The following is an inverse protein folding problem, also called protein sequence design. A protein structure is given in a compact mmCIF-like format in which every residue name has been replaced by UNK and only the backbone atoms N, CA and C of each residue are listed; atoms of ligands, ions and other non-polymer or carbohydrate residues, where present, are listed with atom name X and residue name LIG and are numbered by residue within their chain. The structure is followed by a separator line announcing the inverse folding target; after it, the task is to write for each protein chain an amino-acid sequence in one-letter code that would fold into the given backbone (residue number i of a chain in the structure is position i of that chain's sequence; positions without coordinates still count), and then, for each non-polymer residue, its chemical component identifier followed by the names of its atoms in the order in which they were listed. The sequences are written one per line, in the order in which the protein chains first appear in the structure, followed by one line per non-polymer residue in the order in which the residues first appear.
data_IF_714676792954
#
_entry.id   IF_714676792954
#
_cell.length_a   1.000
_cell.length_b   1.000
_cell.length_c   1.000
_cell.angle_alpha   90.00
_cell.angle_beta   90.00
_cell.angle_gamma   90.00
#
_symmetry.space_group_name_H-M   'P 1'
#
loop_
_entity.id
_entity.type
_entity.pdbx_description
1 polymer ?
#
# COMPACT_ATOMS: atom_id res chain seq x y z
N UNK A 1 -35.28 3.98 -7.29
CA UNK A 1 -34.70 3.31 -6.56
C UNK A 1 -33.78 3.92 -6.12
N UNK A 2 -33.82 3.89 -4.74
CA UNK A 2 -32.90 4.92 -3.18
C UNK A 2 -32.13 3.64 -3.42
N UNK A 3 -30.73 4.25 -3.72
CA UNK A 3 -29.05 3.72 -3.56
C UNK A 3 -28.89 3.12 -1.92
N UNK A 4 -29.59 3.12 -1.04
CA UNK A 4 -29.58 2.90 0.30
C UNK A 4 -28.68 1.94 0.48
N UNK A 5 -28.39 0.50 -0.29
CA UNK A 5 -28.25 -0.33 -0.06
C UNK A 5 -26.49 -0.70 -0.28
N UNK A 6 -25.72 0.82 -0.83
CA UNK A 6 -24.61 1.33 -0.75
C UNK A 6 -24.14 1.37 0.99
N UNK A 7 -25.27 2.01 1.45
CA UNK A 7 -25.05 2.63 2.78
C UNK A 7 -24.37 0.88 3.91
N UNK A 8 -25.07 0.17 3.64
CA UNK A 8 -24.90 -0.89 4.28
C UNK A 8 -23.63 -1.53 3.89
N UNK A 9 -23.73 -1.55 2.44
CA UNK A 9 -22.60 -2.43 1.75
C UNK A 9 -21.09 -1.76 2.58
N UNK A 10 -21.07 -0.55 2.71
CA UNK A 10 -19.82 -0.02 2.91
C UNK A 10 -19.47 0.06 4.14
N UNK A 11 -20.95 0.05 5.50
CA UNK A 11 -20.47 -0.10 6.67
C UNK A 11 -20.02 -1.64 6.75
N UNK A 12 -20.37 -3.05 6.42
CA UNK A 12 -20.05 -3.85 6.23
C UNK A 12 -18.65 -3.65 6.12
N UNK A 13 -18.11 -3.69 4.87
CA UNK A 13 -16.65 -3.68 4.40
C UNK A 13 -15.55 -2.93 4.75
N UNK A 14 -16.58 -1.55 5.82
CA UNK A 14 -15.49 -0.91 6.31
C UNK A 14 -15.21 -1.94 7.67
N UNK A 15 -16.10 -2.04 8.25
CA UNK A 15 -16.15 -3.16 9.43
C UNK A 15 -14.16 -4.48 9.24
N UNK A 16 -15.34 -5.22 8.50
CA UNK A 16 -14.41 -5.74 8.01
C UNK A 16 -13.16 -5.57 7.40
N UNK A 17 -12.90 -4.99 6.52
CA UNK A 17 -11.61 -4.74 6.35
C UNK A 17 -10.93 -4.44 7.42
N UNK A 18 -11.39 -3.31 8.23
CA UNK A 18 -10.72 -2.50 9.49
C UNK A 18 -10.52 -3.58 10.42
N UNK A 19 -11.10 -4.27 10.71
CA UNK A 19 -11.11 -5.92 11.72
C UNK A 19 -9.25 -6.79 11.12
N UNK A 20 -9.48 -6.68 9.67
CA UNK A 20 -9.02 -7.20 9.37
C UNK A 20 -7.40 -7.05 8.81
N UNK A 21 -7.36 -5.78 8.60
CA UNK A 21 -6.03 -4.92 8.55
C UNK A 21 -5.92 -5.03 10.03
N UNK A 22 -6.11 -4.40 10.94
CA UNK A 22 -5.17 -4.84 12.10
C UNK A 22 -5.23 -6.34 12.49
N UNK A 23 -5.77 -7.28 12.52
CA UNK A 23 -5.08 -8.53 12.59
C UNK A 23 -3.92 -9.30 11.84
N UNK A 24 -4.43 -8.66 10.84
CA UNK A 24 -3.52 -9.50 9.43
C UNK A 24 -1.66 -8.42 9.72
N UNK A 25 -2.06 -7.01 10.01
CA UNK A 25 -0.59 -6.52 9.55
C UNK A 25 -0.14 -6.70 11.38
N UNK A 26 -0.83 -6.89 12.16
CA UNK A 26 -0.19 -6.70 13.58
C UNK A 26 0.47 -8.11 13.84
N UNK A 27 0.22 -9.59 13.40
CA UNK A 27 0.53 -10.69 12.85
C UNK A 27 1.53 -10.67 12.20
N UNK A 28 1.90 -10.09 11.24
CA UNK A 28 2.88 -9.39 10.25
C UNK A 28 4.08 -9.10 10.83
N UNK A 29 3.67 -8.04 11.17
CA UNK A 29 4.48 -7.25 12.29
C UNK A 29 5.27 -8.11 13.12
N UNK A 30 4.58 -8.86 14.15
CA UNK A 30 4.95 -9.75 14.91
C UNK A 30 5.95 -10.73 14.27
N UNK A 31 5.59 -11.23 13.25
CA UNK A 31 6.19 -12.43 12.45
C UNK A 31 7.59 -11.47 11.89
N UNK A 32 7.60 -10.55 10.98
CA UNK A 32 8.72 -9.50 10.60
C UNK A 32 9.86 -9.60 11.89
N UNK A 33 9.26 -9.24 13.52
CA UNK A 33 10.18 -9.01 14.41
C UNK A 33 11.30 -10.03 14.69
N UNK A 34 9.96 -11.16 15.01
CA UNK A 34 10.33 -12.12 15.94
C UNK A 34 11.48 -13.27 15.66
N UNK A 35 10.50 -13.39 13.79
CA UNK A 35 10.76 -15.11 12.74
C UNK A 35 11.40 -14.08 11.22
N UNK A 36 11.55 -13.07 11.45
CA UNK A 36 12.13 -12.89 10.47
C UNK A 36 13.68 -13.46 10.42
N UNK A 37 14.30 -13.60 9.03
CA UNK A 37 15.56 -14.38 8.78
C UNK A 37 16.48 -13.19 8.67
N UNK A 38 17.86 -12.78 9.45
CA UNK A 38 18.92 -12.05 9.38
C UNK A 38 19.22 -11.15 8.41
N UNK A 39 19.08 -12.11 7.48
CA UNK A 39 19.50 -11.84 5.55
C UNK A 39 18.01 -11.09 4.97
N UNK A 40 17.38 -10.55 5.58
CA UNK A 40 16.16 -9.58 5.29
C UNK A 40 16.87 -8.45 5.07
N UNK A 41 17.33 -8.06 5.89
CA UNK A 41 18.51 -6.97 6.39
C UNK A 41 17.58 -5.44 6.46
N UNK A 42 18.07 -4.15 6.25
CA UNK A 42 17.10 -3.29 6.16
C UNK A 42 15.64 -3.14 5.52
N UNK A 43 15.13 -4.06 4.69
CA UNK A 43 13.86 -4.29 4.12
C UNK A 43 12.56 -4.45 5.07
N UNK A 44 13.35 -5.37 6.18
CA UNK A 44 12.23 -5.32 7.32
C UNK A 44 11.15 -4.22 7.65
N UNK A 45 12.52 -3.27 7.85
CA UNK A 45 11.81 -1.80 8.29
C UNK A 45 10.70 -1.01 7.33
N UNK A 46 11.31 -1.27 6.01
CA UNK A 46 10.22 -0.97 5.25
C UNK A 46 8.71 -1.90 4.89
N UNK A 47 8.75 -2.60 4.82
CA UNK A 47 7.29 -3.90 5.32
C UNK A 47 6.59 -3.30 6.85
N UNK A 48 7.79 -3.29 7.73
CA UNK A 48 7.04 -2.62 9.14
C UNK A 48 6.22 -1.35 8.97
N UNK A 49 7.03 -0.51 8.30
CA UNK A 49 6.47 0.94 7.77
C UNK A 49 4.91 0.88 6.88
N UNK A 50 4.90 -0.62 5.94
CA UNK A 50 3.62 -0.80 5.28
C UNK A 50 2.88 -0.98 6.11
N UNK A 51 3.10 -2.06 7.03
CA UNK A 51 2.23 -2.01 7.74
C UNK A 51 1.43 -1.26 8.89
N UNK A 52 2.55 -0.35 9.53
CA UNK A 52 1.75 0.54 9.84
C UNK A 52 0.65 1.31 9.59
N UNK A 53 1.28 1.85 8.49
CA UNK A 53 0.40 2.92 7.25
C UNK A 53 -0.91 2.28 7.06
N UNK A 54 -0.81 0.99 6.58
CA UNK A 54 -1.92 0.07 6.48
C UNK A 54 -3.21 0.17 7.87
N UNK A 55 -2.49 -0.31 8.70
CA UNK A 55 -3.30 0.03 9.48
C UNK A 55 -3.86 1.76 10.14
N UNK A 56 -3.34 2.40 10.26
CA UNK A 56 -3.50 4.50 10.19
C UNK A 56 -4.70 4.39 8.48
N UNK A 57 -4.31 3.78 7.80
CA UNK A 57 -4.82 3.90 6.70
C UNK A 57 -6.73 3.19 6.72
N UNK A 58 -6.73 2.05 7.35
CA UNK A 58 -8.10 1.53 7.56
C UNK A 58 -8.70 2.22 9.39
N UNK A 59 -7.53 2.81 9.83
CA UNK A 59 -8.55 3.88 10.76
C UNK A 59 -9.24 4.98 10.17
N UNK A 60 -8.76 5.40 9.22
CA UNK A 60 -8.70 7.00 8.46
C UNK A 60 -10.14 6.51 7.56
N UNK A 61 -10.65 5.05 7.31
CA UNK A 61 -11.55 4.83 6.20
C UNK A 61 -12.63 4.34 7.37
N UNK A 62 -12.30 3.67 8.34
CA UNK A 62 -13.53 3.63 9.48
C UNK A 62 -14.08 4.96 9.70
N UNK A 63 -12.98 6.12 10.34
CA UNK A 63 -13.60 7.07 10.30
C UNK A 63 -14.40 8.36 9.76
N UNK A 64 -13.51 8.16 8.10
CA UNK A 64 -14.53 9.05 7.10
C UNK A 64 -15.42 8.90 6.98
N UNK A 65 -15.85 6.94 6.89
CA UNK A 65 -17.12 6.33 6.42
C UNK A 65 -17.46 6.93 4.55
N UNK A 66 -16.60 6.78 3.86
CA UNK A 66 -16.47 7.46 2.17
C UNK A 66 -17.78 7.29 1.98
N UNK A 67 -18.39 7.91 0.43
CA UNK A 67 -19.41 7.73 -0.08
C UNK A 67 -18.23 7.82 -2.08
N UNK A 68 -18.30 7.32 -3.00
CA UNK A 68 -18.28 8.22 -4.24
C UNK A 68 -19.31 7.77 -4.88
N UNK A 69 -19.29 9.15 -5.54
CA UNK A 69 -20.52 9.31 -6.63
C UNK A 69 -20.18 10.07 -7.59
N UNK A 70 -20.70 9.75 -8.88
CA UNK A 70 -20.51 10.64 -10.06
C UNK A 70 -21.78 11.05 -10.54
N UNK A 71 -21.34 12.40 -10.50
CA UNK A 71 -23.13 13.17 -11.08
C UNK A 71 -22.56 14.66 -11.50
N UNK A 72 -23.45 15.19 -12.49
CA UNK A 72 -23.06 16.73 -12.90
C UNK A 72 -21.58 16.58 -13.14
N UNK A 73 -21.15 16.13 -14.27
CA UNK A 73 -19.62 15.93 -14.33
C UNK A 73 -18.95 16.07 -13.51
N UNK A 74 -18.91 15.50 -12.28
CA UNK A 74 -18.07 15.80 -10.62
C UNK A 74 -18.58 14.48 -10.57
N UNK A 75 -16.92 13.82 -9.83
CA UNK A 75 -16.59 13.17 -8.91
C UNK A 75 -16.71 13.10 -7.78
N UNK A 76 -17.69 13.10 -6.70
CA UNK A 76 -18.05 13.88 -5.52
C UNK A 76 -16.96 12.62 -4.62
N UNK A 77 -16.34 12.64 -3.69
CA UNK A 77 -15.49 12.02 -2.40
C UNK A 77 -16.78 12.74 -1.34
N UNK A 78 -17.55 11.65 -0.70
CA UNK A 78 -18.24 11.84 0.17
C UNK A 78 -17.71 11.44 1.90
N UNK A 79 -17.68 12.47 2.46
CA UNK A 79 -17.34 12.09 4.48
C UNK A 79 -18.75 11.99 5.02
N UNK A 80 -18.96 11.29 5.62
CA UNK A 80 -20.04 10.95 6.84
C UNK A 80 -19.56 10.94 8.08
N UNK A 81 -19.76 12.64 8.60
CA UNK A 81 -19.57 12.86 10.19
C UNK A 81 -20.16 12.06 11.06
N UNK A 82 -19.52 11.77 12.63
CA UNK A 82 -19.16 11.18 13.61
C UNK A 82 -19.81 12.28 14.38
N UNK A 83 -19.43 13.58 14.56
CA UNK A 83 -19.42 14.80 15.22
C UNK A 83 -19.93 15.56 14.85
N UNK A 84 -20.27 17.07 14.60
CA UNK A 84 -20.32 18.15 14.08
C UNK A 84 -19.17 19.23 14.62
N UNK A 85 -18.23 18.92 13.43
CA UNK A 85 -17.04 19.55 13.04
C UNK A 85 -17.42 20.59 12.45
N UNK A 86 -16.24 21.80 12.55
CA UNK A 86 -16.08 22.88 11.77
C UNK A 86 -15.90 22.80 10.54
N UNK A 87 -15.73 23.43 9.53
CA UNK A 87 -15.82 23.43 7.99
C UNK A 87 -14.25 22.58 7.41
N UNK A 88 -13.49 23.88 8.23
CA UNK A 88 -12.22 23.46 7.94
C UNK A 88 -11.36 22.49 8.30
N UNK A 89 -11.84 21.25 9.67
CA UNK A 89 -11.53 20.46 10.05
C UNK A 89 -11.72 19.08 9.55
N UNK A 90 -13.39 19.88 8.95
CA UNK A 90 -13.78 18.55 8.20
C UNK A 90 -13.43 17.84 6.81
N UNK A 91 -12.97 19.23 6.19
CA UNK A 91 -12.14 19.24 5.20
C UNK A 91 -10.93 19.17 5.36
N UNK A 92 -10.09 18.88 6.19
CA UNK A 92 -8.33 18.58 6.58
C UNK A 92 -8.58 16.60 6.80
N UNK A 93 -9.83 16.57 7.35
CA UNK A 93 -10.26 15.05 7.55
C UNK A 93 -10.79 14.41 6.30
N UNK A 94 -11.74 14.93 5.68
CA UNK A 94 -11.76 14.42 4.41
C UNK A 94 -10.12 14.32 3.36
N UNK A 95 -9.42 15.59 3.47
CA UNK A 95 -8.40 15.24 2.72
C UNK A 95 -7.24 14.63 2.93
N UNK A 96 -7.51 14.11 4.40
CA UNK A 96 -6.53 13.01 4.87
C UNK A 96 -6.57 11.50 3.81
N UNK A 97 -8.03 11.06 3.50
CA UNK A 97 -8.15 10.17 2.62
C UNK A 97 -7.20 10.23 1.09
N UNK A 98 -7.11 11.58 0.72
CA UNK A 98 -6.30 11.91 -0.32
C UNK A 98 -4.92 11.36 -0.02
N UNK A 99 -4.48 11.97 0.90
CA UNK A 99 -2.80 11.61 1.47
C UNK A 99 -2.69 10.14 1.86
N UNK A 100 -3.88 9.55 1.89
CA UNK A 100 -4.17 8.24 1.99
C UNK A 100 -3.85 7.00 1.00
N UNK A 101 -3.71 7.93 -0.14
CA UNK A 101 -4.13 7.07 -1.14
C UNK A 101 -2.98 7.55 -2.23
N UNK A 102 -2.41 8.94 -1.86
CA UNK A 102 -0.47 8.71 -2.50
C UNK A 102 0.18 8.50 -1.72
N UNK A 103 0.10 8.05 -0.69
CA UNK A 103 0.83 7.71 0.09
C UNK A 103 0.99 5.86 0.35
N UNK A 104 0.07 5.09 -0.34
CA UNK A 104 0.12 4.15 -0.99
C UNK A 104 0.47 3.33 -2.33
N UNK A 105 1.00 5.14 -3.43
CA UNK A 105 1.44 4.40 -4.74
C UNK A 105 2.71 4.89 -4.16
N UNK A 106 3.14 6.02 -3.03
CA UNK A 106 4.73 6.47 -3.35
C UNK A 106 5.59 4.90 -2.83
N UNK A 107 4.62 4.35 -1.14
CA UNK A 107 5.29 3.47 -0.77
C UNK A 107 5.50 2.25 -1.79
N UNK A 108 4.30 1.96 -2.30
CA UNK A 108 4.43 1.11 -3.71
C UNK A 108 6.29 1.25 -4.14
N UNK A 109 6.25 2.17 -4.88
CA UNK A 109 7.42 2.60 -5.27
C UNK A 109 8.59 2.86 -4.52
N UNK A 110 8.70 2.66 -3.31
CA UNK A 110 9.86 3.10 -2.78
C UNK A 110 9.97 1.45 -2.19
N UNK A 111 9.16 0.37 -1.76
CA UNK A 111 9.47 -0.88 -2.08
C UNK A 111 10.01 -1.67 -2.96
N UNK A 112 9.91 -1.04 -4.36
CA UNK A 112 10.52 -1.51 -5.53
C UNK A 112 11.57 -1.24 -5.67
N UNK A 113 11.75 0.56 -5.38
CA UNK A 113 13.14 1.31 -5.59
C UNK A 113 14.05 0.57 -4.35
N UNK A 114 13.69 0.14 -3.11
CA UNK A 114 14.77 -0.71 -1.93
C UNK A 114 15.08 -1.85 -3.18
N UNK A 115 14.07 -2.51 -3.39
CA UNK A 115 14.50 -4.15 -4.36
C UNK A 115 15.47 -3.70 -5.53
N UNK A 116 14.89 -2.95 -5.67
CA UNK A 116 16.38 -2.51 -7.09
C UNK A 116 17.83 -2.29 -6.69
N UNK A 117 17.98 -1.61 -5.43
CA UNK A 117 18.92 -1.44 -5.21
C UNK A 117 19.99 -2.56 -4.39
N UNK A 118 18.62 -3.10 -3.36
CA UNK A 118 19.24 -4.26 -2.58
C UNK A 118 19.92 -5.39 -3.76
N UNK A 119 19.12 -5.37 -4.99
CA UNK A 119 19.80 -6.72 -6.39
C UNK A 119 20.53 -6.04 -7.11
N UNK A 120 20.44 -5.13 -7.76
CA UNK A 120 21.51 -4.36 -8.60
C UNK A 120 22.04 -3.77 -8.32
N UNK A 121 22.07 -2.65 -6.91
CA UNK A 121 23.12 -1.55 -6.95
C UNK A 121 23.27 -1.58 -5.46
N UNK A 122 23.94 -2.80 -5.28
CA UNK A 122 24.33 -3.39 -3.16
C UNK A 122 25.02 -2.02 -2.69
N UNK A 123 25.74 -1.55 -3.99
CA UNK A 123 26.92 -0.50 -2.88
C UNK A 123 25.57 0.73 -2.50
N UNK A 124 25.04 0.99 -2.93
CA UNK A 124 23.91 2.30 -2.43
C UNK A 124 23.33 1.74 -1.76
N UNK A 125 22.82 0.42 -0.65
CA UNK A 125 21.69 0.06 0.35
C UNK A 125 22.23 0.54 1.87
N UNK A 126 23.28 1.10 1.75
CA UNK A 126 23.59 2.38 3.32
C UNK A 126 22.56 3.34 2.86
N UNK A 127 21.89 3.86 1.91
CA UNK A 127 21.30 5.08 1.78
C UNK A 127 19.94 4.35 2.58
N UNK A 128 19.23 3.05 2.70
CA UNK A 128 18.26 2.38 3.26
C UNK A 128 18.68 2.22 4.99
N UNK A 129 19.16 2.91 5.56
CA UNK A 129 20.08 2.54 6.61
C UNK A 129 19.91 4.28 7.80
N UNK A 130 20.15 3.71 8.88
CA UNK A 130 20.14 4.79 9.66
C UNK A 130 19.74 6.25 9.51
N UNK A 131 19.67 7.17 9.65
CA UNK A 131 19.16 8.60 8.98
C UNK A 131 18.90 8.59 7.82
N UNK A 132 19.31 8.19 6.59
CA UNK A 132 19.09 8.22 5.56
C UNK A 132 17.62 7.14 5.52
N UNK A 133 17.75 6.16 5.49
CA UNK A 133 16.13 5.60 6.05
C UNK A 133 14.73 6.94 6.07
N UNK A 134 15.51 7.67 7.14
CA UNK A 134 14.07 8.86 7.85
C UNK A 134 14.21 9.72 6.58
N UNK A 135 14.77 9.88 5.67
CA UNK A 135 14.44 11.09 4.55
C UNK A 135 13.89 10.55 3.53
N UNK A 136 14.07 9.42 3.25
CA UNK A 136 12.73 7.97 2.67
C UNK A 136 11.63 8.03 2.76
N UNK A 137 11.59 7.94 4.28
CA UNK A 137 9.93 8.83 5.07
C UNK A 137 9.71 9.71 4.60
N UNK A 138 10.38 10.81 5.25
CA UNK A 138 9.69 12.29 4.51
C UNK A 138 9.65 12.48 3.60
N UNK A 139 10.51 12.07 2.28
CA UNK A 139 10.37 12.68 1.25
C UNK A 139 8.75 12.03 0.54
N UNK A 140 8.78 10.55 0.89
CA UNK A 140 7.31 10.01 0.56
C UNK A 140 6.12 10.46 1.00
N UNK A 141 6.19 10.99 2.72
CA UNK A 141 5.20 11.55 3.24
C UNK A 141 4.80 13.33 2.57
N UNK A 142 6.22 13.89 2.17
CA UNK A 142 5.77 15.24 1.70
C UNK A 142 5.31 15.04 0.25
N UNK A 143 5.20 13.94 -0.70
CA UNK A 143 4.80 13.64 -2.17
C UNK A 143 3.21 13.34 -1.53
N UNK A 144 2.85 12.77 -0.59
CA UNK A 144 1.79 12.71 -0.34
C UNK A 144 0.81 13.64 0.45
N UNK A 145 1.45 14.55 1.17
CA UNK A 145 1.05 15.88 1.84
C UNK A 145 0.83 16.52 0.66
N UNK A 146 1.85 16.94 -0.58
CA UNK A 146 1.80 17.81 -1.37
C UNK A 146 -0.14 17.42 -2.40
N UNK A 147 -0.24 15.90 -2.38
CA UNK A 147 -1.58 15.48 -3.20
C UNK A 147 -2.40 16.14 -1.88
N UNK A 148 -2.47 16.07 -0.49
CA UNK A 148 -3.50 16.39 0.44
C UNK A 148 -3.88 18.04 0.54
N UNK A 149 -2.73 18.67 0.52
CA UNK A 149 -2.63 19.97 0.23
C UNK A 149 -3.31 20.73 -1.35
N UNK A 150 -2.78 20.12 -2.44
CA UNK A 150 -3.79 19.99 -3.75
C UNK A 150 -5.31 20.01 -3.74
N UNK A 151 -5.35 19.02 -2.89
CA UNK A 151 -6.91 18.55 -2.87
C UNK A 151 -7.71 19.23 -1.62
N UNK A 152 -6.74 19.71 -0.60
CA UNK A 152 -7.56 20.95 0.04
C UNK A 152 -7.78 22.54 -0.60
N UNK A 153 -6.87 22.58 -1.72
CA UNK A 153 -7.01 24.35 -1.98
C UNK A 153 -7.59 23.95 -3.70
N UNK A 154 -7.42 22.88 -4.66
CA UNK A 154 -7.61 22.97 -5.99
C UNK A 154 -9.08 22.62 -6.07
N UNK A 155 -9.49 21.68 -5.25
CA UNK A 155 -11.32 21.23 -5.03
C UNK A 155 -12.48 22.02 -4.32
N UNK A 156 -12.39 23.08 -4.60
CA UNK A 156 -13.57 23.97 -3.93
C UNK A 156 -14.83 23.75 -3.98
N UNK A 157 -15.56 23.67 -2.80
CA UNK A 157 -16.80 23.67 -2.49
C UNK A 157 -17.52 25.46 -3.44
N UNK A 158 -18.53 24.73 -3.49
CA UNK A 158 -19.78 26.05 -4.58
C UNK A 158 -20.70 25.78 -4.10
N UNK A 159 -22.09 26.60 -4.57
CA UNK A 159 -23.18 26.80 -4.57
C UNK A 159 -23.87 25.49 -5.69
N UNK A 160 -23.39 25.49 -6.78
CA UNK A 160 -23.92 24.36 -7.82
C UNK A 160 -23.35 23.25 -7.25
N UNK A 161 -21.88 22.81 -6.71
CA UNK A 161 -22.08 21.30 -6.10
C UNK A 161 -22.49 20.76 -4.88
N UNK A 162 -22.82 22.34 -4.24
CA UNK A 162 -23.94 21.72 -3.21
C UNK A 162 -25.34 21.43 -3.29
N UNK A 163 -25.82 22.31 -4.12
CA UNK A 163 -27.15 21.79 -4.62
C UNK A 163 -26.95 20.33 -4.96
N UNK A 164 -26.01 19.92 -5.94
CA UNK A 164 -25.59 18.68 -6.45
C UNK A 164 -25.60 17.64 -5.43
N UNK A 165 -24.67 17.99 -4.56
CA UNK A 165 -24.44 16.98 -3.30
C UNK A 165 -25.95 16.68 -2.51
N UNK A 166 -27.03 17.94 -2.40
CA UNK A 166 -28.03 17.50 -1.53
C UNK A 166 -28.71 17.09 -2.37
N UNK A 167 -28.66 16.80 -3.09
CA UNK A 167 -29.47 16.11 -4.29
C UNK A 167 -29.04 14.64 -4.44
N UNK A 168 -27.96 14.39 -3.92
CA UNK A 168 -27.22 13.31 -4.10
C UNK A 168 -27.83 12.59 -2.70
N UNK A 169 -27.65 13.24 -1.63
CA UNK A 169 -27.58 12.95 -0.23
C UNK A 169 -29.00 12.55 -0.16
N UNK A 170 -29.94 13.29 -0.69
CA UNK A 170 -31.53 13.06 -0.32
C UNK A 170 -31.94 11.74 -1.52
N UNK A 171 -31.66 11.80 -2.63
CA UNK A 171 -32.24 10.80 -3.47
C UNK A 171 -31.79 9.99 -3.52
N UNK A 172 -30.45 9.55 -3.39
CA UNK A 172 -29.27 8.06 -3.55
C UNK A 172 -29.47 7.90 -2.47
N UNK A 173 -28.66 8.08 -1.50
CA UNK A 173 -28.27 7.72 -0.19
C UNK A 173 -29.50 7.67 1.37
N UNK A 174 -30.42 8.63 0.63
CA UNK A 174 -31.75 8.86 2.31
C UNK A 174 -30.69 9.07 3.06
N UNK A 175 -29.27 10.54 3.08
CA UNK A 175 -29.11 10.84 4.14
C UNK A 175 -28.94 12.50 4.74
N UNK A 176 -28.72 12.91 5.74
CA UNK A 176 -28.89 14.19 5.78
C UNK A 176 -27.55 14.97 5.48
N UNK A 177 -27.95 15.88 4.60
CA UNK A 177 -26.52 16.32 4.01
C UNK A 177 -25.75 17.33 5.24
N UNK A 178 -26.78 17.65 6.42
CA UNK A 178 -25.72 18.29 7.65
C UNK A 178 -25.05 17.43 8.28
N UNK A 179 -25.10 15.98 8.09
CA UNK A 179 -23.89 15.24 8.53
C UNK A 179 -22.93 14.36 7.67
N UNK A 180 -23.33 14.96 6.61
CA UNK A 180 -22.16 14.74 5.45
C UNK A 180 -21.26 15.67 4.84
N UNK A 181 -20.24 15.78 4.71
CA UNK A 181 -19.28 16.97 3.71
C UNK A 181 -19.01 16.34 2.29
N UNK A 182 -18.40 16.89 1.20
CA UNK A 182 -17.84 16.55 0.31
C UNK A 182 -16.35 16.96 -0.11
N UNK A 183 -15.54 16.54 -1.28
CA UNK A 183 -14.69 16.84 -1.91
C UNK A 183 -15.41 16.95 -3.72
N UNK A 184 -15.65 17.87 -4.14
CA UNK A 184 -15.77 17.79 -5.94
C UNK A 184 -14.98 18.26 -6.66
N UNK A 185 -14.53 16.73 -7.24
CA UNK A 185 -13.50 16.54 -8.41
C UNK A 185 -14.32 16.93 -9.37
N UNK A 186 -14.28 17.90 -9.47
CA UNK A 186 -15.66 18.86 -10.94
C UNK A 186 -14.61 19.40 -12.19
N UNK A 187 -15.16 18.24 -13.61
CA UNK A 187 -14.06 18.56 -14.22
C UNK A 187 -14.65 19.70 -15.25
N UNK A 188 -16.18 20.20 -15.34
CA UNK A 188 -16.18 21.26 -16.45
C UNK A 188 -17.27 21.67 -15.36
N UNK A 189 -18.02 22.52 -15.83
CA UNK A 189 -18.69 24.03 -15.33
C UNK A 189 -19.76 23.91 -16.82
N UNK A 190 -21.04 24.36 -16.60
CA UNK A 190 -21.43 23.94 -17.76
C UNK A 190 -22.42 25.78 -17.49
N UNK A 191 -22.52 26.40 -18.71
CA UNK A 191 -22.55 28.27 -19.07
C UNK A 191 -23.97 28.27 -19.28
N UNK A 192 -24.95 29.30 -19.12
CA UNK A 192 -26.33 29.74 -19.23
C UNK A 192 -26.51 29.04 -20.55
N UNK A 193 -25.63 28.74 -21.67
CA UNK A 193 -26.20 27.79 -22.82
C UNK A 193 -25.83 26.32 -22.54
N UNK A 194 -25.61 26.14 -21.43
CA UNK A 194 -25.32 24.90 -21.52
C UNK A 194 -24.14 24.12 -22.02
N UNK A 195 -23.67 24.84 -22.25
CA UNK A 195 -21.94 24.46 -22.99
C UNK A 195 -21.57 24.39 -21.68
N UNK A 196 -20.38 23.10 -22.43
CA UNK A 196 -19.22 22.60 -21.13
C UNK A 196 -17.85 23.64 -21.47
N UNK A 197 -17.17 24.09 -20.69
CA UNK A 197 -16.24 25.00 -19.83
C UNK A 197 -15.33 24.01 -18.88
N UNK A 198 -14.20 23.86 -19.18
CA UNK A 198 -13.57 23.43 -18.25
C UNK A 198 -13.09 24.09 -17.08
N UNK A 199 -12.92 23.76 -15.78
CA UNK A 199 -12.79 23.62 -14.83
C UNK A 199 -10.91 23.57 -14.28
N UNK A 200 -10.45 24.96 -14.67
CA UNK A 200 -8.75 24.60 -14.94
C UNK A 200 -8.44 24.61 -13.33
N UNK A 201 -8.92 24.95 -12.79
CA UNK A 201 -9.10 24.76 -10.71
C UNK A 201 -8.80 23.65 -10.70
N UNK A 202 -9.79 22.86 -11.11
CA UNK A 202 -10.01 21.52 -10.35
C UNK A 202 -9.24 21.05 -11.66
N UNK A 203 -8.73 21.06 -13.11
CA UNK A 203 -7.82 20.20 -13.66
C UNK A 203 -6.64 20.28 -13.19
N UNK A 204 -5.89 21.29 -12.79
CA UNK A 204 -4.76 21.52 -12.29
C UNK A 204 -4.36 20.46 -10.82
N UNK A 205 -5.73 20.07 -10.35
CA UNK A 205 -5.45 19.95 -8.73
C UNK A 205 -5.65 17.72 -9.52
N UNK A 206 -6.08 17.67 -10.63
CA UNK A 206 -6.50 16.33 -11.30
C UNK A 206 -4.95 16.57 -11.55
N UNK A 207 -4.04 16.98 -12.68
CA UNK A 207 -3.17 17.13 -13.47
C UNK A 207 -2.07 16.67 -12.43
N UNK A 208 -1.77 17.45 -11.20
CA UNK A 208 -1.27 16.93 -9.77
C UNK A 208 -0.71 15.90 -9.21
N UNK A 209 -2.33 14.89 -9.16
CA UNK A 209 -2.75 14.00 -8.62
C UNK A 209 -2.21 12.62 -10.00
N UNK A 210 -2.52 12.93 -10.79
CA UNK A 210 -1.62 12.24 -12.42
C UNK A 210 -0.43 11.91 -12.06
N UNK A 211 0.37 13.29 -11.84
CA UNK A 211 2.05 13.06 -12.16
C UNK A 211 2.26 12.71 -10.55
N UNK A 212 1.64 12.51 -9.30
CA UNK A 212 2.10 11.47 -8.78
C UNK A 212 1.82 10.04 -8.98
N UNK A 213 0.39 9.83 -9.59
CA UNK A 213 0.39 8.18 -9.80
C UNK A 213 1.33 8.08 -11.14
N UNK A 214 1.60 9.03 -11.88
CA UNK A 214 2.73 8.03 -13.01
C UNK A 214 3.82 8.44 -12.84
N UNK A 215 4.46 9.22 -11.70
CA UNK A 215 5.55 9.52 -11.16
C UNK A 215 5.90 7.61 -10.81
N UNK A 216 5.29 7.65 -9.44
CA UNK A 216 5.02 6.48 -8.70
C UNK A 216 5.49 5.30 -9.57
N UNK A 217 4.70 5.19 -10.57
CA UNK A 217 4.03 3.57 -11.10
C UNK A 217 5.52 3.73 -12.05
N UNK A 218 6.05 4.79 -12.62
CA UNK A 218 7.28 5.08 -13.12
C UNK A 218 8.00 4.17 -12.32
N UNK A 219 8.64 4.59 -11.19
CA UNK A 219 9.80 4.09 -10.50
C UNK A 219 9.77 2.68 -10.50
N UNK A 220 8.24 2.33 -10.41
CA UNK A 220 7.65 0.86 -9.88
C UNK A 220 7.88 0.06 -10.87
N UNK A 221 7.79 0.29 -12.08
CA UNK A 221 7.82 -0.12 -12.96
C UNK A 221 9.23 -0.43 -14.28
N UNK A 222 9.88 0.73 -13.74
CA UNK A 222 11.54 0.90 -13.91
C UNK A 222 12.35 -0.25 -13.15
N UNK A 223 12.21 0.01 -11.73
CA UNK A 223 12.75 -0.85 -10.71
C UNK A 223 12.33 -2.31 -10.87
N UNK A 224 11.04 -2.30 -10.74
CA UNK A 224 10.67 -4.04 -11.09
C UNK A 224 11.24 -4.60 -12.25
N UNK A 225 11.41 -3.85 -13.38
CA UNK A 225 11.73 -4.50 -14.72
C UNK A 225 12.96 -4.66 -14.34
N UNK A 226 14.24 -4.04 -14.50
CA UNK A 226 15.87 -4.10 -13.71
C UNK A 226 15.81 -4.65 -13.05
N UNK A 227 15.12 -4.93 -11.65
CA UNK A 227 15.24 -6.30 -10.95
C UNK A 227 14.88 -7.36 -11.24
N UNK A 228 13.75 -7.92 -11.64
CA UNK A 228 13.51 -8.89 -12.57
C UNK A 228 14.47 -9.74 -13.65
N UNK A 229 15.52 -8.44 -14.58
CA UNK A 229 16.44 -8.87 -15.38
C UNK A 229 17.86 -9.20 -14.52
N UNK A 230 17.82 -8.54 -13.70
CA UNK A 230 19.20 -9.02 -12.88
C UNK A 230 18.86 -9.88 -12.29
N UNK A 231 17.55 -10.44 -11.74
CA UNK A 231 17.39 -11.70 -10.85
C UNK A 231 17.59 -12.67 -11.79
N UNK A 232 17.41 -13.01 -13.02
CA UNK A 232 17.57 -13.86 -14.28
C UNK A 232 19.22 -13.56 -14.33
N UNK A 233 20.06 -13.58 -14.27
CA UNK A 233 21.53 -12.99 -14.16
C UNK A 233 22.10 -13.34 -13.28
N UNK A 234 21.80 -13.94 -11.90
CA UNK A 234 22.78 -14.10 -10.81
C UNK A 234 23.45 -15.29 -10.93
N UNK A 235 24.82 -14.99 -11.36
CA UNK A 235 25.66 -15.98 -11.17
C UNK A 235 26.26 -15.74 -9.86
N UNK A 236 26.99 -16.88 -9.18
CA UNK A 236 27.59 -16.61 -7.56
C UNK A 236 26.88 -16.34 -6.06
N UNK A 237 25.84 -16.12 -6.61
CA UNK A 237 25.26 -16.06 -5.03
C UNK A 237 24.66 -17.86 -4.76
N UNK A 238 24.60 -18.00 -3.20
CA UNK A 238 24.43 -19.35 -2.70
C UNK A 238 22.80 -19.39 -3.00
N UNK A 239 22.23 -20.84 -3.32
CA UNK A 239 20.88 -21.09 -3.33
C UNK A 239 20.13 -20.58 -2.79
N UNK A 240 20.19 -20.64 -1.12
CA UNK A 240 19.35 -20.41 -0.44
C UNK A 240 18.97 -18.92 -0.45
N UNK A 241 20.31 -17.79 -0.50
CA UNK A 241 19.85 -16.63 -0.54
C UNK A 241 19.48 -15.91 -1.55
N UNK A 242 19.71 -16.54 -3.07
CA UNK A 242 18.48 -16.36 -4.10
C UNK A 242 17.43 -17.19 -4.29
N UNK A 243 16.96 -18.42 -3.36
CA UNK A 243 15.49 -17.98 -3.52
C UNK A 243 14.64 -17.35 -2.60
N UNK A 244 15.07 -17.21 -1.44
CA UNK A 244 14.58 -15.88 -0.28
C UNK A 244 14.61 -14.57 -1.31
N UNK A 245 15.36 -13.99 -1.68
CA UNK A 245 15.26 -13.05 -2.93
C UNK A 245 14.10 -13.09 -4.07
N UNK A 246 14.26 -14.14 -4.45
CA UNK A 246 12.83 -14.56 -5.76
C UNK A 246 11.42 -14.77 -5.26
N UNK A 247 11.62 -15.70 -3.54
CA UNK A 247 10.71 -15.42 -2.82
C UNK A 247 9.78 -13.89 -2.63
N UNK A 248 10.74 -13.30 -1.97
CA UNK A 248 10.55 -11.60 -1.26
C UNK A 248 10.04 -11.10 -2.54
N UNK A 249 10.70 -10.97 -4.35
CA UNK A 249 10.03 -10.32 -4.84
C UNK A 249 8.79 -10.62 -5.89
N UNK A 250 9.02 -11.98 -5.63
CA UNK A 250 7.78 -12.44 -6.26
C UNK A 250 6.08 -12.11 -5.43
N UNK A 251 6.92 -12.27 -3.92
CA UNK A 251 5.37 -11.77 -2.68
C UNK A 251 5.04 -10.21 -3.20
N UNK A 252 6.18 -9.55 -3.83
CA UNK A 252 6.46 -7.40 -3.74
C UNK A 252 5.57 -7.67 -5.27
N UNK A 253 5.93 -8.59 -6.19
CA UNK A 253 5.23 -8.41 -7.75
C UNK A 253 3.69 -8.72 -7.46
N UNK A 254 2.88 -9.36 -6.52
CA UNK A 254 1.62 -10.29 -6.44
C UNK A 254 1.20 -8.95 -5.71
N UNK A 255 1.68 -8.30 -4.47
CA UNK A 255 1.00 -7.92 -3.76
C UNK A 255 1.03 -6.40 -4.83
N UNK A 256 1.55 -5.96 -5.39
CA UNK A 256 1.54 -4.91 -6.57
C UNK A 256 0.62 -5.25 -7.95
N UNK A 257 0.17 -6.56 -7.89
CA UNK A 257 -0.65 -6.56 -8.88
C UNK A 257 -2.01 -6.59 -8.79
N UNK A 258 -2.62 -7.08 -7.23
CA UNK A 258 -3.45 -7.21 -6.41
C UNK A 258 -3.94 -5.74 -6.80
N UNK A 259 -3.77 -4.72 -5.72
CA UNK A 259 -3.81 -3.69 -6.32
C UNK A 259 -3.87 -2.29 -7.29
N UNK A 260 -3.52 -3.07 -8.01
CA UNK A 260 -3.11 -2.52 -9.37
C UNK A 260 -4.25 -2.85 -10.07
N UNK A 261 -4.68 -4.01 -9.99
CA UNK A 261 -6.15 -4.48 -11.34
C UNK A 261 -7.26 -4.63 -10.38
N UNK A 262 -7.31 -4.16 -8.41
CA UNK A 262 -8.51 -4.25 -8.19
C UNK A 262 -8.88 -2.57 -7.23
N UNK A 263 -7.69 -1.66 -7.14
CA UNK A 263 -7.92 -0.74 -6.69
C UNK A 263 -7.26 0.30 -7.62
N UNK A 264 -6.09 0.59 -7.96
CA UNK A 264 -5.55 1.57 -9.24
C UNK A 264 -6.16 1.70 -10.17
N UNK A 265 -6.24 0.99 -11.18
CA UNK A 265 -7.04 0.84 -12.46
C UNK A 265 -8.58 1.02 -12.78
N UNK A 266 -9.15 0.18 -11.96
CA UNK A 266 -10.39 1.30 -11.50
C UNK A 266 -10.60 2.60 -10.87
N UNK A 267 -9.47 2.87 -10.03
CA UNK A 267 -9.74 4.30 -9.71
C UNK A 267 -9.55 5.29 -10.67
N UNK A 268 -8.91 4.76 -11.70
CA UNK A 268 -7.98 5.46 -12.75
C UNK A 268 -9.49 5.60 -13.51
N UNK A 269 -9.97 4.73 -13.91
CA UNK A 269 -11.28 4.30 -14.69
C UNK A 269 -12.10 5.44 -14.40
N UNK A 270 -12.64 5.38 -12.75
CA UNK A 270 -13.73 6.62 -12.29
C UNK A 270 -12.86 8.22 -12.98
N UNK A 271 -11.82 8.42 -12.21
CA UNK A 271 -11.39 9.86 -13.13
C UNK A 271 -11.32 10.05 -14.57
N UNK A 272 -11.72 9.25 -15.04
CA UNK A 272 -11.79 9.29 -16.49
C UNK A 272 -13.24 9.29 -17.04
N UNK A 273 -14.10 8.89 -16.29
CA UNK A 273 -15.61 9.06 -16.01
C UNK A 273 -16.35 10.33 -16.47
N UNK A 274 -16.04 11.22 -15.28
CA UNK A 274 -16.45 12.58 -15.89
C UNK A 274 -15.93 13.38 -17.01
N UNK A 275 -14.61 12.94 -17.50
CA UNK A 275 -14.28 13.20 -19.07
C UNK A 275 -14.65 13.14 -20.44
N UNK A 276 -15.65 11.57 -19.98
CA UNK A 276 -16.03 10.67 -21.10
C UNK A 276 -17.81 10.86 -20.86
N UNK A 277 -17.86 11.94 -20.10
CA UNK A 277 -19.46 12.32 -19.43
C UNK A 277 -20.27 11.17 -19.18
N UNK A 278 -19.51 10.23 -18.42
CA UNK A 278 -20.21 8.87 -17.73
C UNK A 278 -20.56 9.13 -16.60
N UNK A 279 -22.28 8.89 -16.36
CA UNK A 279 -22.42 9.49 -14.69
C UNK A 279 -22.76 7.63 -13.98
N UNK A 280 -21.46 7.87 -13.91
CA UNK A 280 -22.19 6.19 -13.03
C UNK A 280 -22.40 6.15 -11.60
N UNK A 281 -23.38 7.24 -11.14
CA UNK A 281 -23.68 7.68 -9.88
C UNK A 281 -23.29 6.63 -8.80
N UNK A 282 -24.15 6.13 -7.55
CA UNK A 282 -23.74 5.42 -6.75
C UNK A 282 -22.89 4.11 -6.90
N UNK A 283 -23.06 3.74 -8.11
CA UNK A 283 -22.33 2.23 -8.47
C UNK A 283 -20.72 2.38 -8.15
N UNK A 284 -20.43 3.60 -8.25
CA UNK A 284 -18.96 4.14 -8.00
C UNK A 284 -18.51 3.77 -6.43
N UNK A 285 -19.33 3.31 -5.74
CA UNK A 285 -19.35 2.72 -4.22
C UNK A 285 -18.44 1.29 -4.45
N UNK A 286 -18.53 0.83 -5.47
CA UNK A 286 -17.89 -0.80 -5.57
C UNK A 286 -15.95 -0.34 -4.81
N UNK A 287 -15.45 1.14 -5.73
CA UNK A 287 -14.37 0.98 -5.72
C UNK A 287 -14.22 1.04 -3.74
N UNK A 288 -14.64 2.25 -2.77
CA UNK A 288 -15.10 2.18 -1.80
C UNK A 288 -14.40 0.83 -0.78
N UNK A 289 -15.84 0.12 -1.46
CA UNK A 289 -15.79 -1.62 -0.77
C UNK A 289 -14.57 -2.01 -0.62
N UNK A 290 -13.83 -2.20 -2.48
CA UNK A 290 -12.59 -2.65 -2.81
C UNK A 290 -11.28 -1.85 -1.71
N UNK A 291 -11.37 -0.31 -1.66
CA UNK A 291 -10.04 0.33 -0.99
C UNK A 291 -10.37 -0.28 0.57
N UNK A 292 -11.23 -0.78 1.22
CA UNK A 292 -11.44 -0.83 2.25
C UNK A 292 -11.41 -1.74 2.87
N UNK A 293 -11.38 -3.42 1.73
CA UNK A 293 -10.55 -4.35 2.22
C UNK A 293 -9.53 -4.49 1.73
N UNK A 294 -8.78 -3.66 1.56
CA UNK A 294 -7.41 -4.02 0.64
C UNK A 294 -6.44 -3.84 1.92
N UNK A 295 -6.31 -2.79 2.71
CA UNK A 295 -5.65 -2.80 3.89
C UNK A 295 -5.20 -4.19 4.59
N UNK A 296 -6.17 -4.99 4.66
CA UNK A 296 -6.19 -6.50 5.28
C UNK A 296 -5.85 -7.50 4.10
N UNK A 297 -6.20 -7.11 3.10
CA UNK A 297 -6.23 -8.44 1.95
C UNK A 297 -4.19 -7.86 1.86
N UNK A 298 -3.72 -6.95 1.65
CA UNK A 298 -2.17 -7.22 0.88
C UNK A 298 -1.29 -7.74 1.81
N UNK A 299 -1.14 -7.71 4.08
CA UNK A 299 -0.41 -8.43 4.70
C UNK A 299 -1.01 -9.74 4.26
N UNK A 300 -1.83 -10.05 4.34
CA UNK A 300 -2.05 -11.36 4.13
C UNK A 300 -1.75 -12.29 3.05
N UNK A 301 -1.29 -11.59 1.67
CA UNK A 301 -0.43 -11.70 0.62
C UNK A 301 0.60 -12.04 1.46
N UNK A 302 1.21 -11.32 2.09
CA UNK A 302 2.35 -11.44 2.15
C UNK A 302 2.54 -12.44 3.27
N UNK A 303 2.07 -12.89 3.93
CA UNK A 303 2.02 -13.88 5.00
C UNK A 303 1.89 -15.07 4.34
N UNK A 304 1.04 -15.50 2.96
CA UNK A 304 0.75 -16.66 2.28
C UNK A 304 1.75 -16.64 1.44
N UNK A 305 2.53 -15.75 0.40
CA UNK A 305 3.61 -16.13 -0.15
C UNK A 305 4.99 -16.75 0.32
N UNK A 306 5.07 -15.91 1.27
CA UNK A 306 6.86 -15.58 2.07
C UNK A 306 6.14 -17.31 2.94
N UNK A 307 7.52 -18.05 2.29
CA UNK A 307 7.36 -19.72 2.93
C UNK A 307 7.74 -19.19 4.60
N UNK A 308 8.91 -18.59 5.16
CA UNK A 308 9.29 -18.15 6.38
C UNK A 308 8.15 -18.25 7.07
N UNK A 309 7.23 -16.98 6.63
CA UNK A 309 6.21 -16.71 7.17
C UNK A 309 4.96 -17.56 7.20
N UNK A 310 4.46 -17.91 6.22
CA UNK A 310 3.73 -19.08 6.77
C UNK A 310 3.69 -20.34 7.07
N UNK A 311 5.09 -20.55 7.41
CA UNK A 311 5.42 -21.81 7.98
C UNK A 311 5.24 -21.34 9.72
N UNK A 312 5.72 -20.68 9.99
CA UNK A 312 5.98 -19.80 11.13
C UNK A 312 4.42 -19.33 11.91
N UNK A 313 3.30 -18.86 10.69
CA UNK A 313 1.67 -18.55 11.26
C UNK A 313 1.31 -20.57 11.35
N UNK A 314 1.53 -21.45 10.80
CA UNK A 314 0.75 -22.37 10.84
C UNK A 314 1.51 -22.95 11.69
N UNK A 315 2.68 -22.93 12.33
CA UNK A 315 3.57 -23.24 13.40
C UNK A 315 2.49 -22.83 14.80
N UNK A 316 2.20 -21.25 14.66
CA UNK A 316 1.29 -20.94 15.60
C UNK A 316 -0.16 -21.27 15.54
N UNK A 317 -0.95 -21.58 14.64
CA UNK A 317 -2.22 -21.34 14.53
C UNK A 317 -2.30 -23.29 14.80
N UNK A 318 -0.99 -24.28 14.57
CA UNK A 318 -1.72 -25.74 14.79
C UNK A 318 -1.08 -25.88 16.38
N UNK A 319 -0.71 -25.13 17.20
CA UNK A 319 0.23 -25.72 18.25
C UNK A 319 1.44 -25.68 18.35
N UNK A 320 1.95 -26.16 17.01
CA UNK A 320 3.26 -27.53 17.23
C UNK A 320 4.30 -26.85 17.46
N UNK A 321 4.63 -27.70 19.10
CA UNK A 321 5.88 -27.49 19.69
C UNK A 321 7.06 -26.90 18.92
N UNK A 322 7.61 -26.35 18.29
CA UNK A 322 9.07 -26.06 17.50
C UNK A 322 9.42 -26.91 18.31
N UNK A 323 10.12 -28.19 17.94
CA UNK A 323 11.02 -29.04 17.94
C UNK A 323 12.36 -27.91 17.58
N UNK A 324 12.88 -27.37 18.23
CA UNK A 324 14.26 -27.02 18.42
C UNK A 324 15.36 -28.03 17.88
N UNK A 325 15.66 -28.26 16.38
CA UNK A 325 16.65 -29.17 16.45
C UNK A 325 17.98 -28.97 18.08
N UNK A 326 18.07 -30.04 18.62
CA UNK A 326 19.05 -30.35 19.81
C UNK A 326 20.47 -29.73 19.17
N UNK A 327 20.85 -28.41 19.85
CA UNK A 327 22.42 -29.06 19.47
C UNK A 327 22.87 -30.39 19.66
N UNK A 328 22.94 -31.37 19.09
CA UNK A 328 23.97 -32.31 19.17
C UNK A 328 25.43 -31.72 19.74
N UNK A 329 25.49 -31.53 21.15
CA UNK A 329 26.87 -31.68 21.90
C UNK A 329 27.25 -32.64 21.39
N UNK A 330 28.73 -32.41 20.78
CA UNK A 330 29.55 -33.59 20.27
C UNK A 330 30.52 -32.95 21.76
N UNK A 331 30.02 -34.48 22.56
CA UNK A 331 30.49 -34.42 24.00
C UNK A 331 31.88 -35.44 23.60
N UNK A 332 33.31 -34.68 23.17
CA UNK A 332 34.97 -35.08 23.50
C UNK A 332 34.60 -36.51 24.18
N UNK A 333 34.86 -37.85 23.26
CA UNK A 333 35.72 -38.57 24.27
C UNK A 333 37.09 -39.07 24.11
N UNK A 334 37.60 -38.89 25.35
CA UNK A 334 38.68 -38.82 25.50
C UNK A 334 39.35 -40.27 25.13
N UNK A 335 40.40 -39.98 24.56
CA UNK A 335 41.47 -40.61 23.89
C UNK A 335 42.81 -40.56 23.67
N UNK A 336 43.33 -40.84 24.93
CA UNK A 336 44.59 -40.76 25.29
C UNK A 336 45.32 -41.96 24.23
N UNK A 337 46.53 -41.44 23.02
CA UNK A 337 47.87 -42.06 23.65
C UNK A 337 48.50 -41.61 21.95
N UNK A 338 49.73 -40.98 22.17
CA UNK A 338 51.05 -41.32 21.30
C UNK A 338 51.27 -41.01 19.90
N UNK A 339 52.32 -39.65 19.88
CA UNK A 339 53.05 -39.75 19.02
C UNK A 339 54.10 -40.64 18.58
N UNK A 340 54.45 -41.18 17.96
CA UNK A 340 55.80 -40.98 16.39
C UNK A 340 55.69 -40.97 15.72
N UNK A 341 57.10 -39.77 15.20
CA UNK A 341 57.38 -39.62 14.00
C UNK A 341 57.48 -40.91 13.25
N UNK A 342 57.17 -40.86 11.54
CA UNK A 342 57.95 -41.55 10.80
C UNK A 342 58.65 -40.63 9.76
N UNK A 343 59.79 -41.17 9.65
CA UNK A 343 61.69 -40.58 9.75
C UNK A 343 61.42 -40.60 7.47
N UNK A 344 62.25 -39.96 7.50
CA UNK A 344 62.69 -39.69 6.09
C UNK A 344 63.32 -40.84 4.96
N UNK A 345 62.73 -41.22 3.68
CA UNK A 345 63.97 -41.80 3.19
C UNK A 345 64.33 -41.02 1.90
N UNK A 346 64.70 -40.78 1.56
CA UNK A 346 65.67 -40.22 0.54
C UNK A 346 66.45 -41.55 0.08
N UNK A 347 66.28 -41.65 -1.57
CA UNK A 347 66.68 -42.77 -2.48
C UNK A 347 67.36 -42.16 -3.85
N UNK A 348 68.62 -41.96 -3.57
CA UNK A 348 69.82 -42.05 -4.64
C UNK A 348 69.98 -43.00 -5.21
N UNK A 349 70.44 -42.92 -6.62
CA UNK A 349 71.24 -43.36 -7.79
C UNK A 349 70.38 -44.51 -8.05
N UNK A 350 70.07 -44.09 -9.70
CA UNK A 350 70.98 -44.79 -10.59
C UNK A 350 70.40 -43.73 -11.81
#
# INVERSE_FOLDING_TARGET
MSDTHWNHALQISGQIGFTLSLISNTILIFLIHFRSNRQIGSYKYILMLFCVFTMFYSCVEMFLRPFLHIYDDTLFLIQRKYFDLGKTVTRVLSTTYCFCYAMSFTLFALQFLYRYIATCKAHLLHYFSGAWFLLWITATVSIALSWQIAAFFLFPQNARTEQSFRFICQNSYGIDASWADYMPYKYFYRDEFNERHPDYRNLLGILQHLIVIFGSFGVLFYCGFRTYSQMKSFKGVSNKTRHLQYQLFRALVVQTIFPMLFMYFPTGFLFACPILGWELGANTNYQVVITQLYPGIDPMIVLMLISDYRRSLWNIICLRKSLRPGNNSYTNAAGTSRITPATTLASTDN
#
